data_IF_076467718586
#
_entry.id   IF_076467718586
#
_cell.length_a   1.000
_cell.length_b   1.000
_cell.length_c   1.000
_cell.angle_alpha   90.00
_cell.angle_beta   90.00
_cell.angle_gamma   90.00
#
_symmetry.space_group_name_H-M   'P 1'
#
loop_
_entity.id
_entity.type
_entity.pdbx_description
1 polymer ?
#
# COMPACT_ATOMS: atom_id res chain seq x y z
N UNK A 1 4.22 -1.76 9.14
CA UNK A 1 4.17 -3.23 8.48
C UNK A 1 4.57 -2.62 7.07
N UNK A 2 5.65 -3.32 6.92
CA UNK A 2 5.97 -2.57 5.17
C UNK A 2 5.33 -4.03 4.30
N UNK A 3 4.85 -3.92 3.28
CA UNK A 3 4.31 -4.45 2.06
C UNK A 3 5.31 -4.28 0.96
N UNK A 4 5.96 -5.69 0.65
CA UNK A 4 6.67 -5.76 -0.53
C UNK A 4 6.12 -6.72 -1.68
N UNK A 5 5.64 -6.46 -2.68
CA UNK A 5 5.11 -7.10 -3.76
C UNK A 5 6.49 -7.50 -4.61
N UNK A 6 6.95 -8.91 -4.46
CA UNK A 6 7.80 -9.74 -5.68
C UNK A 6 7.02 -10.09 -7.01
N UNK A 7 7.41 -9.02 -8.60
CA UNK A 7 6.18 -9.35 -9.57
C UNK A 7 7.65 -9.67 -10.73
N UNK A 8 7.37 -10.44 -11.64
CA UNK A 8 7.92 -9.95 -12.91
C UNK A 8 6.86 -10.95 -14.25
N UNK A 9 6.94 -10.21 -15.44
CA UNK A 9 6.36 -11.36 -16.30
C UNK A 9 7.02 -12.75 -16.43
N UNK A 10 7.98 -12.54 -16.46
CA UNK A 10 9.22 -13.55 -17.09
C UNK A 10 8.96 -14.48 -16.09
N UNK A 11 8.44 -15.91 -16.47
CA UNK A 11 8.77 -17.01 -15.52
C UNK A 11 10.28 -17.79 -14.92
N UNK A 12 10.00 -17.88 -14.01
CA UNK A 12 11.82 -18.51 -13.96
C UNK A 12 12.50 -17.61 -13.53
N UNK A 13 12.07 -16.31 -13.52
CA UNK A 13 13.34 -15.09 -12.90
C UNK A 13 13.52 -14.93 -11.91
N UNK A 14 13.29 -16.09 -10.76
CA UNK A 14 13.04 -16.25 -9.14
C UNK A 14 12.36 -15.57 -8.21
N UNK A 15 11.03 -15.26 -9.04
CA UNK A 15 10.19 -14.46 -7.71
C UNK A 15 9.95 -15.29 -6.21
N UNK A 16 8.82 -16.40 -6.63
CA UNK A 16 8.77 -16.98 -5.25
C UNK A 16 10.50 -17.55 -4.73
N UNK A 17 11.21 -17.85 -5.42
CA UNK A 17 12.38 -18.13 -4.64
C UNK A 17 12.85 -16.82 -3.70
N UNK A 18 12.72 -15.40 -4.18
CA UNK A 18 13.39 -14.22 -3.73
C UNK A 18 12.36 -13.92 -2.77
N UNK A 19 10.74 -14.59 -2.82
CA UNK A 19 10.33 -14.56 -1.51
C UNK A 19 10.01 -15.05 -0.52
N UNK A 20 10.55 -16.20 -0.73
CA UNK A 20 10.82 -17.47 0.42
C UNK A 20 12.59 -16.98 0.74
N UNK A 21 13.41 -16.49 0.31
CA UNK A 21 14.36 -16.64 0.83
C UNK A 21 14.57 -15.36 1.42
N UNK A 22 14.07 -14.09 1.02
CA UNK A 22 13.93 -12.49 1.39
C UNK A 22 13.32 -12.95 2.90
N UNK A 23 11.86 -13.63 2.97
CA UNK A 23 10.91 -13.26 3.89
C UNK A 23 11.87 -14.42 4.83
N UNK A 24 12.48 -15.54 4.79
CA UNK A 24 13.68 -16.44 5.89
C UNK A 24 14.60 -15.11 6.17
N UNK A 25 15.70 -14.54 5.47
CA UNK A 25 16.53 -14.06 5.81
C UNK A 25 15.95 -12.40 7.08
N UNK A 26 14.37 -12.13 6.13
CA UNK A 26 14.53 -10.87 7.52
C UNK A 26 14.01 -11.95 8.85
N UNK A 27 12.95 -12.93 8.82
CA UNK A 27 12.48 -13.72 10.14
C UNK A 27 14.17 -14.32 10.95
N UNK A 28 15.24 -14.37 10.03
CA UNK A 28 16.58 -14.90 11.33
C UNK A 28 17.10 -13.34 11.66
N UNK A 29 16.80 -12.28 11.55
CA UNK A 29 17.23 -10.93 11.69
C UNK A 29 16.36 -10.52 12.72
N UNK A 30 15.05 -10.91 13.37
CA UNK A 30 14.26 -10.53 13.82
C UNK A 30 13.23 -10.11 13.79
N UNK A 31 12.59 -9.99 12.28
CA UNK A 31 11.53 -9.49 11.76
C UNK A 31 10.38 -10.21 12.22
N UNK A 32 9.36 -10.25 11.81
CA UNK A 32 8.20 -10.57 11.72
C UNK A 32 7.30 -10.52 10.73
N UNK A 33 7.50 -11.78 9.70
CA UNK A 33 7.34 -11.76 8.56
C UNK A 33 6.03 -12.40 8.29
N UNK A 34 4.81 -11.62 7.21
CA UNK A 34 3.80 -12.40 6.73
C UNK A 34 4.17 -12.49 5.41
N UNK A 35 4.51 -13.79 4.73
CA UNK A 35 4.42 -13.83 3.56
C UNK A 35 2.88 -14.22 2.58
N UNK A 36 2.40 -13.72 1.39
CA UNK A 36 1.24 -14.44 1.30
C UNK A 36 1.95 -14.79 -0.27
N UNK A 37 1.09 -16.19 -0.77
CA UNK A 37 1.49 -16.71 -1.90
C UNK A 37 -0.25 -15.95 -2.79
N UNK A 38 0.71 -15.89 -3.49
CA UNK A 38 -0.14 -15.09 -4.56
C UNK A 38 -0.34 -15.89 -6.42
N UNK A 39 0.30 -16.77 -6.32
CA UNK A 39 0.43 -17.43 -7.68
C UNK A 39 -0.32 -18.47 -7.39
N UNK A 40 -1.51 -19.26 -8.26
CA UNK A 40 -2.13 -19.87 -8.03
C UNK A 40 -1.65 -21.52 -8.09
N UNK A 41 -0.57 -22.03 -8.47
CA UNK A 41 0.59 -22.40 -8.45
C UNK A 41 1.33 -22.68 -7.10
N UNK A 42 0.80 -21.84 -6.43
CA UNK A 42 1.01 -22.29 -4.77
C UNK A 42 3.16 -22.95 -4.32
N UNK A 43 3.62 -21.80 -5.47
CA UNK A 43 4.93 -22.38 -5.00
C UNK A 43 5.74 -21.82 -3.76
N UNK A 44 5.10 -20.80 -3.32
CA UNK A 44 5.83 -20.33 -2.36
C UNK A 44 5.32 -21.30 -1.15
N UNK A 45 4.40 -21.54 -0.94
CA UNK A 45 3.54 -22.34 -0.09
C UNK A 45 4.38 -24.13 -0.06
N UNK A 46 4.26 -24.51 -1.12
CA UNK A 46 5.61 -25.89 -1.50
C UNK A 46 6.75 -25.73 -1.09
N UNK A 47 7.87 -24.29 -1.25
CA UNK A 47 8.95 -24.27 -1.55
C UNK A 47 9.10 -24.06 0.20
N UNK A 48 8.30 -23.82 0.97
CA UNK A 48 8.20 -23.48 2.71
C UNK A 48 7.87 -25.44 3.20
N UNK A 49 7.46 -26.65 2.04
CA UNK A 49 6.93 -27.66 2.86
C UNK A 49 5.48 -27.46 3.22
N UNK A 50 4.90 -26.52 2.68
CA UNK A 50 3.49 -26.57 3.38
C UNK A 50 2.62 -27.06 1.92
N UNK A 51 1.32 -27.95 2.35
CA UNK A 51 0.71 -28.60 1.31
C UNK A 51 -0.72 -28.04 1.64
N UNK A 52 -0.81 -27.26 0.52
CA UNK A 52 -2.22 -25.79 0.75
C UNK A 52 -3.71 -26.77 -0.54
N UNK A 53 -3.56 -27.89 -0.49
CA UNK A 53 -4.73 -28.72 -1.48
C UNK A 53 -6.17 -28.37 -0.35
N UNK A 54 -6.15 -28.46 0.95
CA UNK A 54 -7.27 -29.04 1.25
C UNK A 54 -7.39 -27.61 2.90
N UNK A 55 -6.99 -26.48 2.60
CA UNK A 55 -7.27 -25.58 3.60
C UNK A 55 -7.56 -24.82 2.81
N UNK A 56 -8.31 -23.62 3.57
CA UNK A 56 -8.72 -22.52 3.04
C UNK A 56 -7.42 -21.19 2.96
N UNK A 57 -7.51 -20.15 2.21
CA UNK A 57 -6.54 -19.62 1.90
C UNK A 57 -6.84 -18.26 1.14
N UNK A 58 -6.27 -17.69 0.17
CA UNK A 58 -6.20 -16.60 -0.53
C UNK A 58 -7.06 -16.22 -1.41
N UNK A 59 -7.97 -17.40 -1.48
CA UNK A 59 -9.09 -17.49 -2.56
C UNK A 59 -10.27 -16.62 -1.76
N UNK A 60 -10.60 -17.74 -0.59
CA UNK A 60 -11.82 -17.32 0.44
C UNK A 60 -11.10 -15.69 0.95
N UNK A 61 -10.86 -15.43 1.30
CA UNK A 61 -9.97 -13.79 1.95
C UNK A 61 -10.53 -13.07 0.43
N UNK A 62 -9.77 -13.01 -0.92
CA UNK A 62 -10.39 -12.23 -1.66
C UNK A 62 -11.83 -12.24 -2.08
N UNK A 63 -12.53 -13.15 -2.22
CA UNK A 63 -14.43 -13.22 -2.10
C UNK A 63 -15.27 -12.92 -0.83
N UNK A 64 -14.24 -12.55 0.42
CA UNK A 64 -14.96 -12.41 1.50
C UNK A 64 -15.38 -13.38 2.43
N UNK A 65 -15.31 -15.12 1.78
CA UNK A 65 -15.70 -15.89 2.83
C UNK A 65 -15.34 -16.34 3.91
N UNK A 66 -13.82 -15.93 4.47
CA UNK A 66 -13.11 -15.94 5.25
C UNK A 66 -12.31 -14.79 6.00
N UNK A 67 -12.22 -14.54 6.86
CA UNK A 67 -11.39 -13.24 7.60
C UNK A 67 -9.71 -13.61 7.55
N UNK A 68 -9.14 -12.70 7.05
CA UNK A 68 -7.51 -13.13 6.58
C UNK A 68 -7.11 -13.29 8.11
N UNK A 69 -7.22 -13.28 9.02
CA UNK A 69 -6.94 -13.84 10.32
C UNK A 69 -6.80 -15.38 10.28
N UNK A 70 -8.18 -16.00 9.94
CA UNK A 70 -8.53 -17.14 9.96
C UNK A 70 -7.36 -17.97 9.20
N UNK A 71 -7.12 -17.47 8.07
CA UNK A 71 -6.58 -18.07 6.65
C UNK A 71 -4.92 -18.16 7.17
N UNK A 72 -4.54 -17.68 8.01
CA UNK A 72 -3.10 -17.47 8.15
C UNK A 72 -2.18 -18.82 8.90
N UNK A 73 -1.87 -19.45 8.10
CA UNK A 73 -0.33 -20.48 8.71
C UNK A 73 0.56 -19.76 9.64
N UNK A 74 0.37 -20.21 10.77
CA UNK A 74 1.24 -19.72 11.89
C UNK A 74 2.33 -20.76 11.68
N UNK A 75 3.68 -19.90 12.17
CA UNK A 75 4.99 -20.46 12.19
C UNK A 75 5.49 -21.65 11.00
N UNK A 76 5.05 -21.42 9.94
CA UNK A 76 5.56 -22.45 8.95
C UNK A 76 7.01 -22.36 8.90
N UNK A 77 7.74 -21.48 9.14
CA UNK A 77 8.79 -21.33 9.17
C UNK A 77 9.56 -20.37 10.89
N UNK A 78 10.39 -20.82 11.50
CA UNK A 78 10.21 -19.43 12.99
C UNK A 78 10.41 -18.29 12.26
N UNK A 79 9.46 -17.27 12.90
CA UNK A 79 9.10 -16.15 12.39
C UNK A 79 8.55 -15.45 10.85
N UNK A 80 7.91 -16.86 10.58
CA UNK A 80 7.12 -16.76 9.60
C UNK A 80 5.98 -17.19 9.22
N UNK A 81 4.70 -16.52 9.07
CA UNK A 81 3.53 -16.91 9.19
C UNK A 81 3.15 -16.81 7.54
N UNK A 82 2.39 -17.59 6.93
CA UNK A 82 1.92 -17.80 5.64
C UNK A 82 0.51 -17.95 5.31
N UNK A 83 0.09 -17.07 4.65
CA UNK A 83 -1.37 -17.39 3.32
C UNK A 83 -1.62 -17.82 2.38
N UNK A 84 -1.71 -18.71 2.38
CA UNK A 84 -1.30 -19.69 1.27
C UNK A 84 -2.15 -19.71 0.04
N UNK A 85 -1.38 -20.10 -1.25
CA UNK A 85 -2.62 -19.82 -2.65
C UNK A 85 -3.36 -21.35 -2.55
N UNK A 86 -4.00 -21.68 -2.90
CA UNK A 86 -4.84 -22.72 -3.70
C UNK A 86 -4.97 -22.75 -4.97
N UNK A 87 -5.03 -23.24 -5.58
CA UNK A 87 -5.66 -23.78 -7.42
C UNK A 87 -7.02 -22.82 -7.58
N UNK A 88 -7.56 -23.00 -6.42
CA UNK A 88 -9.60 -22.07 -6.64
C UNK A 88 -8.90 -20.71 -6.87
N UNK A 89 -7.41 -19.74 -6.16
CA UNK A 89 -7.41 -18.51 -6.41
C UNK A 89 -7.38 -18.27 -8.09
N UNK A 90 -7.55 -19.27 -8.92
CA UNK A 90 -7.21 -19.09 -10.72
C UNK A 90 -8.54 -18.36 -11.23
N UNK A 91 -9.97 -18.83 -10.20
CA UNK A 91 -11.14 -18.28 -10.32
C UNK A 91 -12.06 -17.37 -10.02
N UNK A 92 -10.70 -16.65 -9.14
CA UNK A 92 -10.88 -15.04 -8.60
C UNK A 92 -11.05 -14.22 -9.88
N UNK A 93 -10.41 -14.16 -10.80
CA UNK A 93 -10.34 -12.96 -11.84
C UNK A 93 -11.61 -12.91 -12.42
N UNK A 94 -12.21 -14.19 -12.30
CA UNK A 94 -13.51 -14.42 -12.64
C UNK A 94 -14.90 -13.97 -11.98
N UNK A 95 -14.65 -14.33 -10.50
CA UNK A 95 -15.51 -13.83 -9.36
C UNK A 95 -15.47 -12.53 -8.75
N UNK A 96 -14.30 -11.71 -9.27
CA UNK A 96 -14.47 -10.49 -8.41
C UNK A 96 -14.54 -9.88 -9.71
N UNK A 97 -15.35 -9.88 -11.03
CA UNK A 97 -15.31 -9.21 -12.01
C UNK A 97 -17.04 -8.46 -11.65
N UNK A 98 -17.70 -8.51 -10.98
CA UNK A 98 -18.90 -7.59 -10.53
C UNK A 98 -18.52 -6.77 -8.89
N UNK A 99 -17.17 -7.22 -8.60
CA UNK A 99 -17.03 -6.58 -7.55
C UNK A 99 -16.66 -5.01 -7.98
N UNK A 100 -17.22 -3.71 -7.14
CA UNK A 100 -16.67 -2.28 -6.78
C UNK A 100 -15.33 -3.09 -6.45
N UNK A 101 -14.10 -2.07 -7.12
CA UNK A 101 -12.68 -1.92 -6.46
C UNK A 101 -11.87 -3.16 -6.77
N UNK A 102 -12.42 -4.16 -6.79
CA UNK A 102 -12.17 -5.46 -7.40
C UNK A 102 -10.70 -5.37 -7.40
N UNK A 103 -9.56 -4.42 -7.67
CA UNK A 103 -7.95 -4.55 -7.78
C UNK A 103 -7.58 -3.87 -6.46
N UNK A 104 -8.59 -3.55 -5.23
CA UNK A 104 -7.93 -3.35 -4.11
C UNK A 104 -8.33 -4.61 -2.63
N UNK A 105 -9.26 -5.41 -3.43
CA UNK A 105 -9.85 -6.75 -2.39
C UNK A 105 -8.10 -6.62 -1.38
N UNK A 106 -7.58 -7.43 -1.64
CA UNK A 106 -6.09 -7.62 -0.42
C UNK A 106 -5.98 -6.31 0.20
N UNK A 107 -5.71 -5.11 -0.08
CA UNK A 107 -5.55 -4.14 0.82
C UNK A 107 -6.44 -4.00 1.93
N UNK A 108 -8.05 -4.02 1.70
CA UNK A 108 -8.81 -4.01 2.50
C UNK A 108 -8.78 -5.15 3.71
N UNK A 109 -8.44 -5.93 3.19
CA UNK A 109 -7.83 -7.42 4.28
C UNK A 109 -6.77 -7.37 4.74
N UNK A 110 -5.56 -6.32 3.94
CA UNK A 110 -4.28 -6.49 4.84
C UNK A 110 -4.50 -4.82 6.31
N UNK A 111 -5.44 -4.31 5.72
CA UNK A 111 -5.34 -2.90 6.39
C UNK A 111 -6.30 -3.29 8.24
N UNK A 112 -7.08 -4.59 8.07
CA UNK A 112 -7.36 -4.99 9.25
C UNK A 112 -6.20 -5.63 10.26
N UNK A 113 -5.01 -6.20 9.54
CA UNK A 113 -3.77 -6.31 10.38
C UNK A 113 -3.11 -5.13 10.38
N UNK A 114 -2.72 -4.19 9.85
CA UNK A 114 -2.01 -3.19 10.38
C UNK A 114 -2.47 -2.63 11.36
N UNK A 115 -3.71 -2.93 12.25
CA UNK A 115 -4.19 -2.52 13.16
C UNK A 115 -3.31 -2.95 15.00
N UNK A 116 -3.17 -4.60 14.13
CA UNK A 116 -2.77 -5.39 15.32
C UNK A 116 -1.26 -6.07 15.58
N UNK A 117 -0.76 -4.52 15.10
CA UNK A 117 1.15 -4.63 15.20
C UNK A 117 1.74 -6.19 15.15
N UNK A 118 0.94 -7.00 13.97
CA UNK A 118 1.25 -8.13 14.85
C UNK A 118 2.82 -8.56 13.43
N UNK A 119 3.01 -7.71 12.25
CA UNK A 119 4.43 -8.06 11.90
C UNK A 119 4.84 -6.72 11.04
N UNK A 120 6.23 -7.42 10.95
CA UNK A 120 6.96 -6.12 10.73
C UNK A 120 7.22 -6.06 8.89
N UNK A 121 6.84 -6.98 8.13
CA UNK A 121 6.76 -6.93 6.58
C UNK A 121 5.76 -7.99 6.41
N UNK A 122 5.40 -7.54 4.72
CA UNK A 122 4.52 -8.43 4.61
C UNK A 122 5.09 -8.91 3.07
N UNK A 123 5.47 -9.88 2.61
CA UNK A 123 6.11 -10.11 1.10
C UNK A 123 5.01 -10.90 0.50
N UNK A 124 4.66 -10.56 -0.57
CA UNK A 124 4.11 -11.08 -1.77
C UNK A 124 4.52 -11.46 -2.87
N UNK A 125 4.27 -12.18 -3.15
CA UNK A 125 4.74 -13.93 -4.10
C UNK A 125 3.39 -13.32 -5.19
N UNK A 126 4.24 -12.88 -6.08
CA UNK A 126 2.76 -12.54 -7.31
C UNK A 126 3.11 -13.89 -8.37
N UNK A 127 1.73 -13.93 -9.40
CA UNK A 127 2.03 -14.74 -10.54
C UNK A 127 2.39 -14.00 -11.51
N UNK A 128 2.81 -14.72 -12.66
CA UNK A 128 3.84 -13.90 -14.03
C UNK A 128 2.94 -13.63 -14.42
N UNK A 129 1.48 -13.45 -14.63
CA UNK A 129 0.65 -12.42 -15.26
C UNK A 129 0.89 -11.54 -14.95
N UNK A 130 0.27 -10.35 -15.47
CA UNK A 130 -0.25 -9.32 -15.05
C UNK A 130 -2.03 -9.28 -15.19
N UNK A 131 -2.25 -9.98 -14.26
CA UNK A 131 -3.50 -10.20 -13.93
C UNK A 131 -4.75 -9.57 -13.11
N UNK A 132 -5.73 -9.44 -12.36
CA UNK A 132 -6.61 -8.83 -11.36
C UNK A 132 -5.39 -9.58 -10.03
N UNK A 133 -5.66 -10.39 -9.93
CA UNK A 133 -4.10 -10.88 -8.47
C UNK A 133 -3.10 -10.61 -8.71
N UNK A 134 -2.29 -10.06 -9.76
CA UNK A 134 -0.82 -9.14 -9.85
C UNK A 134 -1.57 -7.35 -9.22
N UNK A 135 -2.95 -6.93 -9.89
CA UNK A 135 -2.86 -5.89 -9.56
C UNK A 135 -3.14 -5.34 -7.97
N UNK A 136 -4.21 -6.20 -7.42
CA UNK A 136 -4.51 -6.90 -6.26
C UNK A 136 -2.94 -6.27 -5.34
N UNK A 137 -1.62 -7.26 -5.80
CA UNK A 137 -1.00 -7.43 -5.12
C UNK A 137 0.06 -5.38 -5.14
N UNK A 138 0.07 -5.29 -6.07
CA UNK A 138 0.25 -3.79 -6.31
C UNK A 138 -0.24 -2.80 -5.73
N UNK A 139 -1.76 -3.27 -5.44
CA UNK A 139 -2.27 -1.75 -4.69
C UNK A 139 -2.31 -1.83 -3.64
N UNK A 140 -1.70 -3.25 -3.12
CA UNK A 140 -1.47 -3.77 -1.71
C UNK A 140 -0.20 -2.88 -1.23
N UNK A 141 0.91 -3.49 -2.14
CA UNK A 141 2.17 -3.18 -1.78
C UNK A 141 2.80 -1.55 -1.48
N UNK A 142 3.25 -1.34 -0.67
CA UNK A 142 4.65 0.05 -0.85
C UNK A 142 5.69 0.33 -1.76
N UNK A 143 6.20 -1.05 -2.23
CA UNK A 143 7.06 -1.10 -2.81
C UNK A 143 7.26 -2.12 -3.98
N UNK A 144 7.66 -2.12 -5.20
CA UNK A 144 7.88 -3.68 -5.93
C UNK A 144 8.86 -3.94 -6.50
N UNK A 145 9.46 -5.39 -5.51
CA UNK A 145 10.79 -5.77 -6.09
C UNK A 145 10.75 -6.62 -7.12
N UNK A 146 11.54 -6.64 -8.52
CA UNK A 146 11.52 -6.81 -10.05
C UNK A 146 12.57 -7.99 -9.48
N UNK A 147 13.01 -9.40 -9.58
CA UNK A 147 13.50 -9.60 -9.87
C UNK A 147 13.81 -9.75 -11.52
N UNK A 148 15.64 -10.43 -11.64
CA UNK A 148 15.61 -10.19 -13.49
C UNK A 148 16.89 -11.17 -13.59
N UNK A 149 16.15 -11.99 -14.35
CA UNK A 149 17.68 -12.79 -14.65
C UNK A 149 18.23 -12.40 -16.24
N UNK A 150 20.01 -13.12 -16.22
CA UNK A 150 20.65 -12.30 -16.96
C UNK A 150 20.25 -12.47 -18.59
N UNK A 151 19.68 -11.87 -18.85
CA UNK A 151 18.83 -12.55 -20.24
C UNK A 151 18.32 -11.20 -21.27
N UNK A 152 18.35 -11.91 -22.58
CA UNK A 152 18.28 -10.61 -23.11
C UNK A 152 17.09 -9.65 -23.63
N UNK A 153 15.95 -10.65 -22.94
CA UNK A 153 14.58 -10.05 -22.53
C UNK A 153 14.37 -9.55 -21.45
N UNK A 154 15.59 -9.27 -20.69
CA UNK A 154 15.28 -8.61 -19.08
C UNK A 154 14.53 -6.92 -19.71
N UNK A 155 15.73 -6.56 -20.17
CA UNK A 155 15.23 -5.26 -20.52
C UNK A 155 13.86 -4.72 -20.93
N UNK A 156 13.69 -5.49 -21.79
CA UNK A 156 12.17 -5.35 -22.13
C UNK A 156 11.20 -5.67 -21.15
N UNK A 157 11.21 -6.17 -20.40
CA UNK A 157 10.03 -7.04 -19.91
C UNK A 157 10.55 -5.76 -18.35
N UNK A 158 11.60 -5.10 -17.90
CA UNK A 158 11.31 -4.15 -16.78
C UNK A 158 10.73 -3.15 -17.13
N UNK A 159 11.14 -2.72 -18.21
CA UNK A 159 10.14 -1.48 -19.22
C UNK A 159 8.81 -1.76 -19.01
N UNK A 160 7.82 -2.65 -19.73
CA UNK A 160 6.60 -3.00 -19.77
C UNK A 160 6.16 -3.60 -17.96
N UNK A 161 6.70 -3.70 -17.27
CA UNK A 161 6.68 -3.79 -16.25
C UNK A 161 6.48 -2.55 -15.40
N UNK A 162 7.50 -1.97 -15.61
CA UNK A 162 7.61 -0.26 -14.95
C UNK A 162 6.46 0.55 -15.60
N UNK A 163 6.20 0.54 -16.44
CA UNK A 163 4.96 1.57 -17.20
C UNK A 163 3.51 0.80 -17.00
N UNK A 164 3.50 -0.04 -16.88
CA UNK A 164 1.77 -0.93 -16.31
C UNK A 164 1.90 -0.50 -14.54
N UNK A 165 3.54 -0.33 -13.87
CA UNK A 165 3.32 0.11 -12.32
C UNK A 165 3.08 1.79 -12.39
N UNK A 166 3.73 2.55 -13.28
CA UNK A 166 3.60 4.06 -13.80
C UNK A 166 2.15 3.95 -13.58
N UNK A 167 1.27 3.69 -14.52
CA UNK A 167 -0.32 3.32 -15.01
C UNK A 167 -1.20 3.36 -13.66
N UNK A 168 -0.83 2.62 -12.44
CA UNK A 168 -1.30 1.72 -11.49
C UNK A 168 -1.05 3.37 -10.26
N UNK A 169 0.23 3.85 -10.52
CA UNK A 169 0.50 4.98 -9.56
C UNK A 169 -0.30 6.31 -10.26
N UNK A 170 -0.33 6.50 -11.46
CA UNK A 170 -1.11 7.59 -11.98
C UNK A 170 -2.60 7.01 -11.82
N UNK A 171 -2.97 6.00 -11.46
CA UNK A 171 -4.76 5.89 -11.38
C UNK A 171 -5.11 6.15 -9.90
N UNK A 172 -4.12 5.39 -8.64
CA UNK A 172 -4.23 5.71 -7.66
C UNK A 172 -3.63 6.77 -7.07
N UNK A 173 -3.42 7.96 -7.66
CA UNK A 173 -2.52 8.72 -7.27
C UNK A 173 -1.51 8.71 -6.12
N UNK A 174 -0.43 7.27 -6.10
CA UNK A 174 0.33 6.80 -5.11
C UNK A 174 1.43 6.35 -6.00
N UNK A 175 2.74 7.13 -5.82
CA UNK A 175 3.74 6.73 -6.03
C UNK A 175 4.26 5.56 -5.58
N UNK A 176 4.75 4.54 -6.44
CA UNK A 176 5.03 2.56 -5.95
C UNK A 176 6.37 2.87 -6.48
N UNK A 177 7.21 3.30 -5.42
CA UNK A 177 8.80 2.52 -5.78
C UNK A 177 8.99 1.16 -6.67
N UNK A 178 9.72 1.25 -7.43
CA UNK A 178 10.17 -0.32 -7.74
C UNK A 178 11.66 -0.23 -7.10
N UNK A 179 11.74 -1.70 -7.41
CA UNK A 179 13.60 -2.06 -6.89
C UNK A 179 13.61 -3.07 -7.66
N UNK A 180 14.68 -3.13 -9.10
CA UNK A 180 15.65 -4.01 -9.68
C UNK A 180 16.55 -4.89 -8.82
N UNK A 181 16.06 -6.16 -9.02
CA UNK A 181 16.80 -7.30 -8.49
C UNK A 181 17.49 -8.22 -8.56
N UNK A 182 18.68 -7.90 -9.46
CA UNK A 182 19.56 -9.22 -10.29
C UNK A 182 19.61 -10.13 -9.92
N UNK A 183 18.93 -11.54 -10.61
CA UNK A 183 19.02 -12.31 -10.25
C UNK A 183 20.20 -13.50 -11.17
N UNK A 184 20.31 -14.77 -10.64
CA UNK A 184 21.45 -15.93 -10.99
C UNK A 184 22.24 -15.13 -11.92
N UNK A 185 22.87 -14.25 -11.38
CA UNK A 185 23.95 -13.55 -11.91
C UNK A 185 25.36 -14.90 -11.84
N UNK A 186 25.61 -14.71 -12.85
CA UNK A 186 27.34 -15.53 -12.77
C UNK A 186 28.42 -14.89 -13.48
N UNK A 187 29.46 -14.10 -12.83
CA UNK A 187 30.09 -13.23 -13.08
C UNK A 187 31.00 -14.20 -13.97
N UNK A 188 31.31 -15.45 -14.47
CA UNK A 188 32.52 -16.00 -15.28
C UNK A 188 32.10 -15.29 -16.71
N UNK A 189 30.49 -15.55 -16.87
CA UNK A 189 30.33 -14.82 -18.89
C UNK A 189 30.40 -13.28 -18.68
N UNK A 190 30.61 -12.95 -20.05
CA UNK A 190 31.08 -12.08 -20.79
C UNK A 190 29.50 -11.06 -20.46
N UNK A 191 28.40 -12.05 -21.33
CA UNK A 191 27.56 -11.65 -21.52
C UNK A 191 26.45 -11.23 -19.98
N UNK A 192 26.46 -11.76 -19.12
CA UNK A 192 26.09 -11.27 -17.67
C UNK A 192 26.25 -10.06 -17.23
N UNK A 193 27.64 -9.62 -17.01
CA UNK A 193 28.55 -8.18 -16.98
C UNK A 193 27.79 -7.43 -18.35
N UNK A 194 27.28 -7.46 -19.11
CA UNK A 194 26.81 -6.79 -20.38
C UNK A 194 25.45 -6.48 -19.82
N UNK A 195 24.67 -7.14 -19.49
CA UNK A 195 23.39 -7.15 -19.20
C UNK A 195 23.13 -6.33 -18.09
N UNK A 196 24.46 -6.73 -16.84
CA UNK A 196 24.33 -5.63 -15.88
C UNK A 196 24.63 -4.77 -15.78
N UNK A 197 25.55 -4.26 -17.00
CA UNK A 197 25.60 -2.93 -17.25
C UNK A 197 24.48 -2.13 -17.47
N UNK A 198 24.33 -2.25 -18.70
CA UNK A 198 23.04 -2.17 -19.23
C UNK A 198 21.91 -1.66 -18.47
N UNK A 199 21.59 -2.93 -17.20
CA UNK A 199 20.54 -2.42 -16.43
C UNK A 199 20.59 -1.21 -15.39
N UNK A 200 21.97 -1.64 -15.06
CA UNK A 200 22.58 -0.50 -14.40
C UNK A 200 22.58 0.92 -14.35
N UNK A 201 22.96 1.08 -15.96
CA UNK A 201 23.00 2.50 -16.82
C UNK A 201 21.46 2.92 -16.99
N UNK A 202 20.78 2.05 -17.56
CA UNK A 202 19.36 2.48 -17.85
C UNK A 202 18.39 2.64 -16.71
N UNK A 203 18.33 1.97 -15.36
CA UNK A 203 17.97 1.80 -14.09
C UNK A 203 18.47 2.86 -12.89
N UNK A 204 19.56 2.60 -13.07
CA UNK A 204 20.33 3.94 -12.74
C UNK A 204 20.10 3.45 -10.60
N UNK A 205 19.33 4.53 -9.85
CA UNK A 205 19.28 4.22 -8.77
C UNK A 205 18.22 3.13 -7.67
N UNK A 206 17.31 2.74 -8.99
CA UNK A 206 16.23 1.80 -8.91
C UNK A 206 16.96 -0.16 -8.90
N UNK A 207 18.21 0.21 -9.18
CA UNK A 207 18.88 -1.61 -9.33
C UNK A 207 19.52 -1.44 -7.78
N UNK A 208 19.11 -2.58 -7.36
CA UNK A 208 19.52 -3.23 -6.25
C UNK A 208 21.39 -3.58 -6.09
N UNK A 209 22.04 -2.88 -5.47
CA UNK A 209 23.36 -3.57 -5.74
C UNK A 209 24.27 -4.65 -5.07
N UNK A 210 23.52 -5.44 -4.57
CA UNK A 210 23.39 -6.78 -4.48
C UNK A 210 22.82 -7.97 -5.10
N UNK A 211 23.13 -8.15 -6.11
CA UNK A 211 22.94 -9.58 -7.04
C UNK A 211 22.99 -10.62 -5.67
N UNK A 212 21.75 -11.23 -6.78
CA UNK A 212 21.89 -12.93 -6.35
C UNK A 212 22.39 -13.58 -7.43
N UNK A 213 23.69 -14.55 -6.66
CA UNK A 213 24.11 -15.03 -7.25
C UNK A 213 23.72 -16.55 -7.72
N UNK A 214 24.22 -16.83 -9.20
CA UNK A 214 23.43 -18.42 -10.02
C UNK A 214 24.20 -19.11 -8.81
N UNK A 215 23.26 -20.23 -8.33
CA UNK A 215 24.14 -21.57 -7.93
C UNK A 215 22.71 -22.49 -7.76
N UNK A 216 23.12 -23.90 -7.60
CA UNK A 216 22.40 -24.61 -7.91
C UNK A 216 21.43 -25.33 -6.84
N UNK A 217 22.19 -24.88 -5.46
CA UNK A 217 21.77 -25.00 -3.97
C UNK A 217 20.33 -24.38 -3.82
N UNK A 218 20.02 -23.82 -4.32
CA UNK A 218 18.54 -23.01 -4.15
C UNK A 218 17.62 -23.85 -4.60
N UNK A 219 17.69 -24.69 -5.81
CA UNK A 219 17.32 -25.91 -6.40
C UNK A 219 16.86 -26.57 -5.50
N UNK A 220 17.68 -27.20 -4.63
CA UNK A 220 18.65 -28.05 -3.82
C UNK A 220 17.35 -27.80 -2.63
N UNK A 221 17.62 -26.45 -2.31
CA UNK A 221 17.32 -25.81 -0.77
C UNK A 221 15.40 -25.96 -1.27
N UNK A 222 14.88 -25.90 -2.09
CA UNK A 222 13.46 -25.77 -2.54
C UNK A 222 13.03 -26.72 -2.61
N UNK A 223 13.89 -28.30 -3.21
CA UNK A 223 13.36 -29.39 -2.71
C UNK A 223 13.11 -30.25 -1.61
N UNK A 224 13.67 -29.88 -0.61
CA UNK A 224 13.98 -30.14 0.51
C UNK A 224 12.89 -29.40 1.54
N UNK A 225 12.06 -28.09 0.70
CA UNK A 225 11.03 -27.20 1.48
C UNK A 225 12.09 -26.05 2.60
N UNK A 226 13.04 -26.16 2.21
CA UNK A 226 13.68 -24.90 3.24
C UNK A 226 14.42 -23.76 2.37
N UNK A 227 14.34 -22.91 3.16
CA UNK A 227 15.33 -21.51 2.80
C UNK A 227 17.01 -22.04 2.56
N UNK A 228 17.34 -21.22 1.44
CA UNK A 228 18.89 -21.52 1.46
C UNK A 228 19.72 -21.04 2.82
N UNK A 229 19.16 -20.45 3.50
CA UNK A 229 19.98 -19.43 4.98
C UNK A 229 19.96 -20.58 5.64
N UNK A 230 19.12 -21.61 5.83
CA UNK A 230 18.75 -22.96 6.39
C UNK A 230 19.56 -23.98 6.01
N UNK A 231 19.37 -24.38 5.01
CA UNK A 231 19.72 -25.23 3.67
C UNK A 231 21.24 -25.05 3.73
N UNK A 232 22.04 -24.03 3.38
CA UNK A 232 23.47 -23.79 2.91
C UNK A 232 23.95 -22.66 3.54
N UNK A 233 23.69 -22.22 4.87
CA UNK A 233 24.18 -20.88 5.26
C UNK A 233 25.02 -19.82 4.68
N UNK A 234 26.61 -20.60 4.96
CA UNK A 234 27.56 -20.35 4.22
C UNK A 234 27.83 -20.25 2.78
N UNK A 235 26.81 -20.49 1.59
CA UNK A 235 26.86 -20.24 0.34
C UNK A 235 26.58 -18.27 0.35
N UNK A 236 26.94 -18.53 -0.92
CA UNK A 236 26.62 -16.93 -1.44
C UNK A 236 25.65 -16.15 -1.87
N UNK A 237 24.52 -17.49 -2.17
CA UNK A 237 23.21 -16.85 -1.93
C UNK A 237 22.45 -16.36 -0.77
N UNK A 238 22.89 -17.10 -0.17
CA UNK A 238 23.01 -17.11 1.47
C UNK A 238 22.96 -15.50 2.04
N UNK A 239 24.33 -15.69 1.49
CA UNK A 239 24.57 -14.23 1.88
C UNK A 239 24.05 -12.66 0.70
N UNK A 240 23.78 -12.93 -0.13
CA UNK A 240 23.30 -12.27 -0.83
C UNK A 240 21.76 -11.76 -0.42
N UNK A 241 20.82 -13.01 0.05
CA UNK A 241 19.76 -12.54 0.76
C UNK A 241 19.50 -11.89 2.10
N UNK A 242 20.62 -12.38 2.59
CA UNK A 242 21.21 -11.62 3.98
C UNK A 242 21.56 -10.32 3.43
N UNK A 243 22.13 -10.02 2.84
CA UNK A 243 21.97 -8.60 2.66
C UNK A 243 20.96 -7.39 1.86
N UNK A 244 20.52 -8.34 1.14
CA UNK A 244 18.89 -7.94 0.48
C UNK A 244 18.00 -7.68 1.75
N UNK A 245 17.91 -8.87 2.56
CA UNK A 245 17.17 -8.30 3.69
C UNK A 245 17.62 -6.48 4.88
N UNK A 246 19.12 -7.19 5.01
CA UNK A 246 19.64 -5.68 5.78
C UNK A 246 19.33 -4.37 4.92
N UNK A 247 19.44 -4.46 3.60
CA UNK A 247 18.91 -3.25 2.65
C UNK A 247 17.22 -2.86 3.14
N UNK A 248 16.47 -3.63 2.88
CA UNK A 248 14.87 -3.50 3.26
C UNK A 248 14.45 -3.32 4.64
N UNK A 249 15.26 -3.70 5.77
CA UNK A 249 15.62 -3.21 7.07
C UNK A 249 15.77 -1.86 7.36
N UNK A 250 16.89 -1.76 7.11
CA UNK A 250 17.37 -0.04 6.86
C UNK A 250 16.39 0.73 6.01
N UNK A 251 16.28 0.60 4.72
CA UNK A 251 15.03 0.95 4.20
C UNK A 251 13.52 1.90 4.63
N UNK A 252 13.01 0.43 5.45
CA UNK A 252 12.25 0.81 6.60
C UNK A 252 12.25 1.59 7.59
N UNK A 253 13.35 1.22 7.78
CA UNK A 253 13.84 2.09 9.14
C UNK A 253 13.86 3.71 8.80
N UNK A 254 14.81 3.82 8.55
CA UNK A 254 14.71 5.42 7.57
C UNK A 254 13.39 6.08 7.23
N UNK A 255 12.68 5.37 6.64
CA UNK A 255 11.13 5.57 6.24
C UNK A 255 10.53 6.33 7.70
N UNK A 256 10.72 5.42 8.71
CA UNK A 256 9.77 5.18 9.81
C UNK A 256 10.63 6.73 10.95
N UNK A 257 11.67 6.61 11.04
CA UNK A 257 12.60 7.93 11.37
C UNK A 257 11.89 9.35 11.05
N UNK A 258 11.78 9.34 9.61
CA UNK A 258 11.29 10.65 8.58
C UNK A 258 10.38 10.65 8.93
N UNK A 259 9.16 9.70 9.48
CA UNK A 259 7.65 10.17 9.21
C UNK A 259 7.54 10.47 10.97
N UNK A 260 8.41 9.32 12.12
CA UNK A 260 8.19 10.38 13.55
C UNK A 260 8.73 11.56 13.59
N UNK A 261 9.83 11.92 12.99
CA UNK A 261 10.54 13.26 12.81
C UNK A 261 8.90 14.35 12.49
N UNK A 262 8.45 14.12 11.48
CA UNK A 262 7.37 14.85 10.81
C UNK A 262 6.29 15.07 11.48
N UNK A 263 6.34 13.70 12.26
CA UNK A 263 4.60 14.19 13.15
C UNK A 263 5.20 14.84 14.17
N UNK A 264 6.21 14.71 14.79
CA UNK A 264 7.04 15.25 15.58
C UNK A 264 6.69 16.90 15.80
N UNK A 265 7.22 17.12 14.51
CA UNK A 265 7.14 18.44 14.05
C UNK A 265 5.94 19.24 13.68
N UNK A 266 5.14 18.33 13.26
CA UNK A 266 3.91 18.70 13.26
C UNK A 266 2.49 19.11 14.31
N UNK A 267 3.29 17.73 15.71
CA UNK A 267 2.58 18.35 17.02
C UNK A 267 3.59 19.49 17.70
N UNK A 268 4.64 19.50 17.41
CA UNK A 268 5.29 21.08 17.94
C UNK A 268 4.45 22.28 16.99
N UNK A 269 4.33 22.67 16.04
CA UNK A 269 3.71 23.38 15.35
C UNK A 269 2.31 23.68 15.56
N UNK A 270 1.56 22.76 16.22
CA UNK A 270 -0.29 22.61 16.79
C UNK A 270 -0.25 22.95 18.36
N UNK A 271 1.05 22.62 18.81
CA UNK A 271 1.36 22.87 20.23
C UNK A 271 1.65 24.70 20.49
N UNK A 272 2.65 24.98 19.19
CA UNK A 272 3.02 26.63 19.55
C UNK A 272 2.03 26.95 18.72
N UNK A 273 1.17 27.08 18.02
CA UNK A 273 -0.41 27.78 17.56
C UNK A 273 -1.21 27.28 18.43
N UNK A 274 -1.40 26.82 19.59
CA UNK A 274 -2.11 27.14 20.84
C UNK A 274 -1.61 27.66 21.93
N UNK A 275 -0.57 28.21 21.51
CA UNK A 275 -0.05 29.04 22.58
C UNK A 275 0.08 30.16 22.67
N UNK A 276 -0.29 31.03 21.44
CA UNK A 276 -0.52 32.16 21.35
C UNK A 276 -2.00 32.89 21.70
N UNK A 277 -1.60 33.37 23.29
CA UNK A 277 -3.11 33.72 23.63
C UNK A 277 -3.52 35.43 22.37
N UNK A 278 -4.79 35.28 21.67
CA UNK A 278 -5.00 36.26 20.93
C UNK A 278 -5.17 37.71 21.42
N UNK A 279 -4.66 38.54 21.05
CA UNK A 279 -5.39 40.19 21.60
C UNK A 279 -7.02 40.18 21.18
N UNK A 280 -7.39 40.45 22.42
CA UNK A 280 -8.93 40.81 22.03
C UNK A 280 -8.85 42.06 21.28
N UNK A 281 -9.73 42.44 20.17
CA UNK A 281 -10.21 43.48 19.97
C UNK A 281 -11.94 43.38 20.59
N UNK A 282 -12.62 44.56 20.71
CA UNK A 282 -13.85 44.52 21.29
C UNK A 282 -14.99 44.21 20.35
N UNK A 283 -15.75 43.27 20.24
CA UNK A 283 -16.88 42.73 19.46
C UNK A 283 -18.48 43.58 19.93
N UNK A 284 -18.64 44.48 18.94
CA UNK A 284 -19.91 45.35 18.84
C UNK A 284 -20.93 43.89 18.79
N UNK A 285 -22.01 43.69 19.85
CA UNK A 285 -23.19 42.97 20.03
C UNK A 285 -24.06 43.60 18.62
N UNK A 286 -24.46 42.94 18.16
CA UNK A 286 -25.64 42.28 17.73
C UNK A 286 -26.21 41.10 17.51
N UNK A 287 -27.66 41.47 17.93
CA UNK A 287 -28.01 39.45 18.06
C UNK A 287 -29.10 39.55 17.06
N UNK A 288 -28.78 38.30 16.15
CA UNK A 288 -29.88 37.73 15.02
C UNK A 288 -29.23 36.28 15.53
N UNK A 289 -30.20 35.44 16.04
CA UNK A 289 -29.74 34.06 15.96
C UNK A 289 -29.64 33.06 14.34
N UNK A 290 -28.91 33.03 13.71
CA UNK A 290 -28.94 32.06 12.66
C UNK A 290 -27.77 31.21 12.65
N UNK A 291 -27.62 30.26 13.05
CA UNK A 291 -26.41 29.13 12.91
C UNK A 291 -26.50 29.05 11.62
N UNK A 292 -25.42 29.52 11.01
CA UNK A 292 -24.63 29.57 9.36
C UNK A 292 -23.46 28.51 10.18
N UNK A 293 -23.57 26.86 9.32
CA UNK A 293 -22.22 26.25 8.80
C UNK A 293 -21.40 27.18 8.34
N UNK A 294 -20.00 27.48 8.64
CA UNK A 294 -19.25 28.21 8.16
C UNK A 294 -18.11 27.19 7.16
N UNK A 295 -17.63 27.74 6.08
CA UNK A 295 -16.56 26.95 5.40
C UNK A 295 -15.86 27.72 5.26
N UNK A 296 -14.37 27.57 6.06
CA UNK A 296 -13.00 27.84 6.74
C UNK A 296 -12.47 27.80 5.40
N UNK A 297 -11.77 28.68 4.71
CA UNK A 297 -10.68 28.29 3.82
C UNK A 297 -9.72 28.68 4.35
N UNK A 298 -7.96 28.18 4.60
CA UNK A 298 -6.89 28.60 4.77
C UNK A 298 -5.93 28.14 3.58
N UNK A 299 -5.15 28.50 3.64
CA UNK A 299 -4.32 28.85 2.40
C UNK A 299 -2.98 28.42 2.98
N UNK A 300 -2.21 27.24 2.20
CA UNK A 300 -1.37 26.97 2.78
C UNK A 300 -0.15 26.94 1.68
N UNK A 301 1.30 26.91 1.39
CA UNK A 301 1.96 27.04 0.10
C UNK A 301 2.11 25.51 -0.64
N UNK A 302 0.87 24.93 -0.56
CA UNK A 302 1.28 23.78 -1.07
C UNK A 302 0.07 23.63 -2.25
N UNK A 303 0.45 22.80 -3.19
CA UNK A 303 -0.65 22.56 -4.27
C UNK A 303 -2.38 22.44 -4.06
N UNK A 304 -2.27 22.24 -2.24
CA UNK A 304 -3.59 21.56 -1.64
C UNK A 304 -3.90 22.59 -0.68
N UNK A 305 -5.20 23.06 -1.13
CA UNK A 305 -6.35 23.58 0.08
C UNK A 305 -6.55 23.16 1.14
N UNK A 306 -6.70 23.07 2.76
CA UNK A 306 -6.93 23.12 3.54
C UNK A 306 -8.44 23.15 3.59
N UNK A 307 -9.54 22.86 3.58
CA UNK A 307 -10.66 23.31 3.93
C UNK A 307 -11.31 22.34 5.27
N UNK A 308 -12.48 23.28 6.19
CA UNK A 308 -12.89 22.65 7.27
C UNK A 308 -14.55 23.02 6.77
N UNK A 309 -15.20 21.48 7.04
CA UNK A 309 -16.39 21.64 7.45
C UNK A 309 -17.19 20.96 8.55
N UNK A 310 -18.13 21.81 9.02
CA UNK A 310 -18.29 22.33 10.51
C UNK A 310 -20.07 21.79 10.36
N UNK A 311 -20.03 20.42 11.51
CA UNK A 311 -21.45 20.33 11.34
C UNK A 311 -21.94 20.34 13.13
N UNK A 312 -22.85 20.15 13.73
CA UNK A 312 -23.53 19.96 14.79
C UNK A 312 -23.55 18.70 15.61
N UNK A 313 -22.22 18.18 16.47
CA UNK A 313 -22.44 17.04 16.97
C UNK A 313 -23.74 16.86 17.84
N UNK A 314 -24.08 15.50 17.77
CA UNK A 314 -25.42 14.88 18.81
C UNK A 314 -24.42 13.65 19.14
N UNK A 315 -24.62 13.99 20.43
CA UNK A 315 -23.97 12.65 21.08
C UNK A 315 -24.57 11.76 21.30
N UNK A 316 -23.61 10.52 20.66
CA UNK A 316 -23.81 9.26 20.14
C UNK A 316 -23.99 9.21 18.56
N UNK A 317 -24.06 10.20 17.90
CA UNK A 317 -24.08 10.22 16.34
C UNK A 317 -22.86 10.05 15.76
N UNK A 318 -22.79 8.65 14.97
CA UNK A 318 -21.34 8.71 14.09
C UNK A 318 -21.43 9.13 12.51
N UNK A 319 -20.70 10.37 12.49
CA UNK A 319 -21.03 11.35 11.55
C UNK A 319 -19.76 11.41 10.34
N UNK A 320 -20.02 10.80 9.40
CA UNK A 320 -18.49 10.68 8.45
C UNK A 320 -19.03 11.33 7.07
N UNK A 321 -17.73 11.59 6.35
CA UNK A 321 -18.32 12.36 4.95
C UNK A 321 -17.45 11.52 4.06
N UNK A 322 -18.05 10.91 2.86
CA UNK A 322 -17.48 10.67 1.62
C UNK A 322 -17.55 11.22 0.32
N UNK A 323 -16.42 11.63 -0.51
CA UNK A 323 -16.69 12.04 -1.59
C UNK A 323 -15.93 11.60 -2.82
N UNK A 324 -15.44 12.40 -3.79
CA UNK A 324 -14.31 12.26 -4.98
C UNK A 324 -12.83 12.80 -4.50
N UNK A 325 -13.03 13.66 -3.34
CA UNK A 325 -11.78 13.68 -3.09
C UNK A 325 -10.94 12.95 -1.45
N UNK A 326 -11.71 11.76 -1.52
CA UNK A 326 -11.45 10.28 -0.30
C UNK A 326 -11.71 9.00 -1.22
N UNK A 327 -12.12 8.96 -2.27
CA UNK A 327 -12.69 8.12 -3.03
C UNK A 327 -13.79 7.69 -2.77
N UNK A 328 -14.58 8.36 -2.23
CA UNK A 328 -16.20 7.86 -1.46
C UNK A 328 -15.68 6.52 -0.47
N UNK A 329 -14.48 6.70 0.40
CA UNK A 329 -14.05 6.32 1.24
C UNK A 329 -14.73 6.52 2.94
N UNK A 330 -15.52 6.35 3.74
CA UNK A 330 -16.20 7.13 4.85
C UNK A 330 -14.81 7.42 5.68
N UNK A 331 -14.78 9.25 5.90
CA UNK A 331 -13.46 9.88 6.62
C UNK A 331 -12.41 9.22 6.03
N UNK A 332 -11.62 8.77 5.21
CA UNK A 332 -10.61 8.38 4.71
C UNK A 332 -9.24 9.80 4.30
N UNK A 333 -8.80 9.95 4.61
CA UNK A 333 -8.25 11.34 4.58
C UNK A 333 -8.61 12.68 5.30
N UNK A 334 -9.54 12.47 6.18
CA UNK A 334 -10.42 13.50 7.04
C UNK A 334 -10.18 13.49 8.06
N UNK A 335 -9.21 14.54 8.67
CA UNK A 335 -9.15 14.63 10.26
C UNK A 335 -10.48 15.52 10.84
N UNK A 336 -11.30 14.56 11.38
CA UNK A 336 -12.24 14.60 12.64
C UNK A 336 -12.37 15.55 14.29
N UNK A 337 -12.51 16.22 14.22
CA UNK A 337 -11.57 16.79 15.37
C UNK A 337 -13.67 17.45 16.32
N UNK A 338 -13.44 17.14 17.08
CA UNK A 338 -15.09 17.79 18.01
C UNK A 338 -14.87 18.72 19.29
N UNK A 339 -15.31 19.95 18.98
CA UNK A 339 -15.21 20.66 19.88
C UNK A 339 -16.32 21.53 20.08
N UNK A 340 -16.45 21.91 21.34
CA UNK A 340 -17.83 22.38 21.66
C UNK A 340 -19.34 22.27 20.92
N UNK A 341 -19.44 20.85 21.08
CA UNK A 341 -20.80 20.40 20.53
C UNK A 341 -20.59 20.78 19.09
N UNK A 342 -19.54 21.03 18.70
CA UNK A 342 -19.55 20.82 17.07
C UNK A 342 -18.83 19.57 16.72
N UNK A 343 -18.76 18.99 15.40
CA UNK A 343 -17.70 17.98 14.75
C UNK A 343 -16.90 18.75 13.36
N UNK A 344 -15.66 19.03 13.36
CA UNK A 344 -15.11 19.94 12.35
C UNK A 344 -14.24 18.43 11.19
N UNK A 345 -14.82 18.41 10.47
CA UNK A 345 -14.23 17.70 9.23
C UNK A 345 -12.73 18.49 7.85
N UNK A 346 -12.13 17.82 8.37
CA UNK A 346 -11.00 18.61 7.68
C UNK A 346 -10.01 17.96 7.15
N UNK A 347 -10.70 18.30 5.85
CA UNK A 347 -10.20 17.96 4.40
C UNK A 347 -8.76 18.58 3.32
N UNK A 348 -7.82 17.85 3.19
CA UNK A 348 -7.02 18.49 2.41
C UNK A 348 -6.80 18.43 0.64
N UNK A 349 -7.39 18.83 -0.06
CA UNK A 349 -7.92 19.05 -1.66
C UNK A 349 -7.65 19.85 -2.19
N UNK A 350 -6.98 19.76 -3.91
CA UNK A 350 -6.73 20.69 -4.78
C UNK A 350 -7.64 21.25 -5.20
N UNK A 351 -7.15 22.61 -5.69
CA UNK A 351 -8.82 23.28 -6.02
C UNK A 351 -9.51 22.75 -7.21
N UNK A 352 -10.53 22.70 -7.09
CA UNK A 352 -11.29 21.17 -8.29
C UNK A 352 -13.05 22.03 -7.56
N UNK A 353 -13.64 20.91 -8.00
CA UNK A 353 -14.90 20.39 -8.34
C UNK A 353 -15.53 19.45 -7.82
N UNK A 354 -15.85 18.55 -6.26
CA UNK A 354 -15.92 17.42 -5.70
C UNK A 354 -17.74 17.15 -5.34
N UNK A 355 -17.81 16.36 -5.85
CA UNK A 355 -18.81 15.58 -5.06
C UNK A 355 -18.70 15.23 -3.73
N UNK A 356 -19.74 15.27 -3.02
CA UNK A 356 -19.76 14.16 -1.85
C UNK A 356 -21.21 14.08 -0.71
N UNK A 357 -20.90 12.94 -0.17
CA UNK A 357 -22.42 12.78 1.10
C UNK A 357 -21.79 12.41 2.01
N UNK A 358 -22.73 12.79 3.39
CA UNK A 358 -22.02 12.70 4.42
C UNK A 358 -23.04 11.64 5.15
N UNK A 359 -22.05 10.51 5.71
CA UNK A 359 -22.85 9.15 6.24
C UNK A 359 -23.05 9.18 8.18
N UNK A 360 -24.64 9.28 7.89
CA UNK A 360 -25.03 9.85 9.05
C UNK A 360 -25.55 8.03 9.85
N UNK A 361 -24.78 7.52 11.32
CA UNK A 361 -25.27 5.98 11.61
C UNK A 361 -25.72 5.53 10.27
N UNK A 362 -24.23 5.22 9.44
CA UNK A 362 -24.10 4.20 8.25
C UNK A 362 -25.48 4.38 7.42
N UNK A 363 -26.20 5.28 7.14
CA UNK A 363 -26.86 5.98 6.38
C UNK A 363 -26.43 7.13 5.12
N UNK A 364 -26.18 7.15 3.69
CA UNK A 364 -25.87 7.83 3.06
C UNK A 364 -26.59 9.23 2.83
N UNK A 365 -26.85 9.97 2.91
CA UNK A 365 -27.50 11.40 2.98
C UNK A 365 -26.54 12.78 2.00
N UNK A 366 -27.33 13.28 1.62
CA UNK A 366 -26.98 14.37 1.06
C UNK A 366 -26.55 15.51 1.87
N UNK A 367 -25.48 16.29 1.91
CA UNK A 367 -25.01 17.29 3.24
C UNK A 367 -26.89 18.29 2.82
N UNK A 368 -27.53 18.53 4.24
CA UNK A 368 -29.05 19.12 4.15
C UNK A 368 -28.10 20.77 4.17
N UNK A 369 -27.28 21.27 4.65
CA UNK A 369 -26.88 22.39 4.90
C UNK A 369 -25.96 22.90 3.56
N UNK A 370 -25.89 21.96 2.33
CA UNK A 370 -25.49 22.67 1.24
C UNK A 370 -25.97 22.15 0.02
N UNK A 371 -26.88 23.70 -0.23
CA UNK A 371 -27.72 24.13 -1.52
C UNK A 371 -27.22 23.54 -2.72
N UNK A 372 -25.82 23.37 -3.45
CA UNK A 372 -25.25 22.80 -4.27
C UNK A 372 -25.55 21.53 -4.83
N UNK A 373 -26.29 21.01 -5.53
CA UNK A 373 -26.39 19.76 -5.75
C UNK A 373 -26.38 18.67 -6.96
N UNK A 374 -26.19 18.25 -7.22
CA UNK A 374 -26.19 17.22 -8.44
C UNK A 374 -26.51 15.82 -8.47
N UNK A 375 -27.30 15.48 -9.74
CA UNK A 375 -28.03 13.70 -9.95
C UNK A 375 -26.59 13.28 -9.85
N UNK A 376 -26.15 11.98 -9.07
CA UNK A 376 -25.67 10.51 -9.65
C UNK A 376 -26.27 10.48 -10.86
N UNK A 377 -24.94 8.91 -11.26
CA UNK A 377 -26.06 7.96 -12.29
C UNK A 377 -26.62 6.89 -11.34
N UNK A 378 -26.79 7.11 -10.29
CA UNK A 378 -27.75 6.13 -9.52
C UNK A 378 -29.14 6.76 -9.17
N UNK A 379 -29.14 8.23 -9.77
CA UNK A 379 -30.18 8.44 -9.74
C UNK A 379 -30.33 9.47 -8.10
N UNK A 380 -29.53 9.36 -6.90
CA UNK A 380 -29.70 9.99 -6.37
C UNK A 380 -28.71 11.37 -6.36
N UNK A 381 -29.10 12.37 -5.02
CA UNK A 381 -28.26 13.77 -5.31
C UNK A 381 -27.24 13.41 -3.99
N UNK A 382 -26.28 14.29 -4.73
CA UNK A 382 -24.76 14.22 -4.00
C UNK A 382 -24.67 16.02 -4.07
N UNK A 383 -24.37 15.86 -3.14
CA UNK A 383 -23.40 17.06 -2.63
C UNK A 383 -22.13 18.27 -3.33
N UNK A 384 -22.07 19.10 -3.68
CA UNK A 384 -20.92 20.05 -4.64
C UNK A 384 -20.10 20.62 -3.48
N UNK A 385 -19.06 20.51 -3.57
CA UNK A 385 -17.73 21.20 -2.73
C UNK A 385 -16.98 22.11 -3.87
N UNK A 386 -16.87 23.03 -4.24
CA UNK A 386 -16.48 23.77 -4.82
C UNK A 386 -15.04 24.42 -3.81
N UNK A 387 -13.65 24.24 -4.54
CA UNK A 387 -12.53 24.10 -3.77
C UNK A 387 -11.66 25.22 -4.78
N UNK A 388 -11.49 27.09 -4.24
CA UNK A 388 -10.78 27.63 -5.26
C UNK A 388 -9.25 27.55 -5.17
N UNK A 389 -8.78 28.13 -6.63
CA UNK A 389 -7.35 28.17 -6.43
C UNK A 389 -6.85 29.10 -5.46
N UNK A 390 -5.81 29.26 -4.65
CA UNK A 390 -5.18 30.22 -3.68
C UNK A 390 -5.04 31.57 -4.81
N UNK A 391 -5.58 32.78 -4.86
CA UNK A 391 -5.04 33.73 -5.51
C UNK A 391 -3.74 34.43 -5.50
N UNK A 392 -2.82 34.57 -5.91
CA UNK A 392 -1.91 34.78 -6.08
C UNK A 392 -1.57 36.03 -6.19
N UNK A 393 -1.33 37.01 -4.85
CA UNK A 393 -1.33 38.44 -4.93
C UNK A 393 0.50 38.53 -5.08
N UNK A 394 0.28 39.19 -6.08
CA UNK A 394 1.78 39.41 -6.85
C UNK A 394 1.58 41.00 -6.20
N UNK A 395 2.56 41.27 -5.18
CA UNK A 395 3.36 42.23 -4.31
C UNK A 395 4.29 42.80 -5.47
#
# INVERSE_FOLDING_TARGET
MTTIAIANQKGGCGKTTTAINLSACLAKKGQRVLLIDMDPQGHASLGLGQHSEDCDGLYEVLLHDAEINDVIQKDVYPGIDLIPATISLAAVEHLLNDFNDKDKQLTFHLETLLNSESYDFTIIDCPPQLSLLAFNAFHAAERILIPVDMSIYALEGIDRLADTINLISEKYQRDIPINILPTMVDYRTRFTKLILDEISERFQDKVITTPIHYTTRIKEAAFKGLPIIEYEYNSLASSDYSRLADNYIRLCSSSRVLMADTYQRIAELLQNAEEKPGEETPVATDNNANTANTIKQETSTSTSTKLTLTYKYVKGQDLKIAGDFNNWIPDHNVVSQQVNGLIHKVLNVAPGTYQYRLIIDGKWIKDPHNSQQILNSYGELNSLLKVEAPQLVIA
#
